data_IF_312643142670
#
_entry.id   IF_312643142670
#
_cell.length_a   1.000
_cell.length_b   1.000
_cell.length_c   1.000
_cell.angle_alpha   90.00
_cell.angle_beta   90.00
_cell.angle_gamma   90.00
#
_symmetry.space_group_name_H-M   'P 1'
#
loop_
_entity.id
_entity.type
_entity.pdbx_description
1 polymer ?
#
# COMPACT_ATOMS: atom_id res chain seq x y z
N UNK A 1 -9.01 5.73 -17.86
CA UNK A 1 -8.45 4.03 -18.02
C UNK A 1 -8.05 3.49 -16.63
N UNK A 2 -8.77 2.26 -15.84
CA UNK A 2 -7.20 1.68 -15.06
C UNK A 2 -6.60 1.51 -15.10
N UNK A 3 -5.49 1.64 -14.20
CA UNK A 3 -3.90 1.12 -14.11
C UNK A 3 -3.77 0.15 -13.42
N UNK A 4 -3.05 -0.66 -13.34
CA UNK A 4 -2.80 -2.33 -12.68
C UNK A 4 -1.24 -1.51 -12.36
N UNK A 5 -1.44 -1.56 -10.35
CA UNK A 5 -0.36 -1.93 -9.59
C UNK A 5 -0.45 -2.93 -9.20
N UNK A 6 0.63 -4.06 -9.21
CA UNK A 6 0.82 -4.87 -8.60
C UNK A 6 1.63 -4.96 -7.04
N UNK A 7 1.00 -5.80 -6.02
CA UNK A 7 1.35 -6.20 -4.56
C UNK A 7 2.23 -7.22 -5.03
N UNK A 8 3.76 -7.25 -4.73
CA UNK A 8 5.08 -8.32 -4.75
C UNK A 8 5.26 -8.93 -3.42
N UNK A 9 4.68 -8.69 -2.58
CA UNK A 9 4.32 -9.05 -0.90
C UNK A 9 4.13 -10.92 -0.76
N UNK A 10 3.51 -11.07 -1.64
CA UNK A 10 3.37 -12.84 -1.79
C UNK A 10 4.31 -13.15 -1.85
N UNK A 11 5.46 -12.94 -3.04
CA UNK A 11 6.52 -13.71 -3.48
C UNK A 11 7.79 -13.10 -2.21
N UNK A 12 7.48 -11.96 -1.84
CA UNK A 12 8.48 -11.51 -0.29
C UNK A 12 8.30 -13.10 0.62
N UNK A 13 6.86 -12.81 0.86
CA UNK A 13 6.45 -14.13 1.73
C UNK A 13 7.30 -15.13 1.39
N UNK A 14 7.20 -15.87 0.16
CA UNK A 14 7.41 -16.78 -0.22
C UNK A 14 9.46 -16.96 -0.52
N UNK A 15 10.09 -16.26 -0.40
CA UNK A 15 11.36 -16.13 -0.59
C UNK A 15 12.05 -16.29 0.83
N UNK A 16 10.87 -15.47 2.05
CA UNK A 16 11.48 -15.28 3.56
C UNK A 16 11.57 -17.03 3.46
N UNK A 17 10.43 -17.46 3.72
CA UNK A 17 10.02 -19.53 4.09
C UNK A 17 11.67 -20.23 3.44
N UNK A 18 12.59 -19.42 2.81
CA UNK A 18 13.98 -19.99 2.52
C UNK A 18 14.63 -19.53 2.86
N UNK A 19 15.93 -20.30 2.98
CA UNK A 19 17.69 -19.66 3.22
C UNK A 19 17.95 -18.69 2.11
N UNK A 20 17.26 -19.38 0.48
CA UNK A 20 17.78 -18.68 -0.54
C UNK A 20 16.89 -17.32 -0.81
N UNK A 21 17.46 -16.75 -1.69
CA UNK A 21 17.22 -15.24 -2.27
C UNK A 21 16.01 -15.27 -3.43
N UNK A 22 15.39 -16.67 -2.98
CA UNK A 22 14.51 -17.08 -4.14
C UNK A 22 12.74 -17.30 -3.57
N UNK A 23 11.76 -16.81 -4.43
CA UNK A 23 11.93 -15.49 -5.57
C UNK A 23 12.56 -14.55 -5.01
N UNK A 24 13.55 -13.74 -6.41
CA UNK A 24 14.07 -12.69 -6.32
C UNK A 24 13.02 -11.57 -6.41
N UNK A 25 13.21 -10.87 -5.68
CA UNK A 25 12.05 -9.73 -6.28
C UNK A 25 11.63 -8.87 -6.96
N UNK A 26 13.47 -8.33 -7.16
CA UNK A 26 13.64 -7.41 -8.47
C UNK A 26 13.31 -7.88 -9.80
N UNK A 27 13.58 -9.53 -9.87
CA UNK A 27 13.32 -10.36 -10.91
C UNK A 27 11.51 -10.27 -11.20
N UNK A 28 10.86 -10.52 -10.42
CA UNK A 28 9.15 -11.14 -10.06
C UNK A 28 8.94 -8.91 -10.37
N UNK A 29 9.15 -7.65 -9.61
CA UNK A 29 9.15 -6.94 -10.12
C UNK A 29 8.90 -6.13 -11.56
N UNK A 30 10.06 -6.91 -12.19
CA UNK A 30 10.84 -6.83 -13.85
C UNK A 30 9.51 -7.69 -14.30
N UNK A 31 8.91 -8.64 -14.26
CA UNK A 31 7.95 -9.61 -14.42
C UNK A 31 6.73 -9.16 -14.57
N UNK A 32 6.44 -8.56 -13.93
CA UNK A 32 5.13 -7.87 -13.15
C UNK A 32 5.13 -6.74 -14.45
N UNK A 33 6.09 -5.97 -14.67
CA UNK A 33 6.11 -4.78 -15.58
C UNK A 33 6.24 -5.20 -17.20
N UNK A 34 7.04 -6.21 -17.38
CA UNK A 34 7.05 -6.84 -18.82
C UNK A 34 5.63 -7.64 -19.31
N UNK A 35 4.86 -7.95 -18.12
CA UNK A 35 3.28 -8.42 -18.53
C UNK A 35 2.70 -6.97 -18.54
N UNK A 36 2.52 -5.91 -18.15
CA UNK A 36 1.99 -4.43 -18.15
C UNK A 36 1.24 -4.33 -17.15
N UNK A 37 2.51 -4.54 -15.69
CA UNK A 37 2.01 -3.60 -14.70
C UNK A 37 2.31 -2.26 -14.53
N UNK A 38 1.70 -1.30 -14.30
CA UNK A 38 1.99 0.53 -14.15
C UNK A 38 2.16 1.13 -13.20
N UNK A 39 2.53 0.17 -11.59
CA UNK A 39 2.92 0.01 -10.79
C UNK A 39 3.23 -1.35 -9.77
N UNK A 40 4.38 -1.17 -9.47
CA UNK A 40 4.61 -2.08 -7.94
C UNK A 40 4.08 -1.65 -6.32
N UNK A 41 3.91 -2.16 -5.66
CA UNK A 41 3.51 -2.05 -4.31
C UNK A 41 4.21 -2.88 -3.52
N UNK A 42 4.61 -2.17 -2.39
CA UNK A 42 5.37 -2.60 -1.57
C UNK A 42 4.94 -2.63 0.04
N UNK A 43 4.85 -3.58 0.78
CA UNK A 43 4.56 -3.05 2.42
C UNK A 43 5.64 -3.89 3.15
N UNK A 44 6.74 -2.56 3.57
CA UNK A 44 7.77 -3.50 4.28
C UNK A 44 6.71 -3.13 6.29
N UNK A 45 6.31 -4.31 6.62
CA UNK A 45 5.97 -4.40 7.92
C UNK A 45 7.30 -4.67 8.73
N UNK A 46 6.85 -4.02 10.11
CA UNK A 46 7.70 -3.98 11.41
C UNK A 46 8.64 -5.06 11.57
N UNK A 47 7.91 -6.66 11.31
CA UNK A 47 8.33 -7.54 11.62
C UNK A 47 8.85 -8.33 10.17
N UNK A 48 8.76 -7.63 9.40
CA UNK A 48 9.81 -7.87 7.82
C UNK A 48 9.31 -9.07 7.55
N UNK A 49 8.14 -9.58 7.65
CA UNK A 49 7.62 -10.88 7.52
C UNK A 49 7.72 -11.37 6.16
N UNK A 50 7.81 -10.53 5.10
CA UNK A 50 7.41 -10.73 3.59
C UNK A 50 8.20 -9.04 3.24
N UNK A 51 7.94 -8.37 2.55
CA UNK A 51 8.89 -7.16 1.86
C UNK A 51 9.29 -6.55 3.07
N UNK A 52 10.60 -6.11 3.24
CA UNK A 52 11.93 -6.42 4.26
C UNK A 52 11.92 -4.74 4.11
N UNK A 53 12.62 -3.94 4.97
CA UNK A 53 13.17 -2.10 4.78
C UNK A 53 14.33 -2.55 3.33
N UNK A 54 14.94 -3.27 3.83
CA UNK A 54 16.48 -3.38 2.80
C UNK A 54 16.04 -4.14 1.45
N UNK A 55 14.48 -3.99 0.90
CA UNK A 55 13.99 -4.23 -0.60
C UNK A 55 13.32 -3.30 -1.20
N UNK A 56 13.24 -2.06 -0.58
CA UNK A 56 12.74 -0.81 -1.09
C UNK A 56 13.84 0.29 -1.76
N UNK A 57 15.34 0.05 -1.32
CA UNK A 57 15.94 0.81 -2.63
C UNK A 57 16.23 -0.22 -3.58
N UNK A 58 16.09 -1.31 -3.72
CA UNK A 58 16.32 -2.42 -4.45
C UNK A 58 15.00 -2.06 -5.40
N UNK A 59 14.23 -2.01 -5.37
CA UNK A 59 12.87 -1.68 -6.01
C UNK A 59 12.50 -0.18 -6.77
N UNK A 60 13.24 0.51 -5.44
CA UNK A 60 12.79 1.96 -6.33
C UNK A 60 13.75 1.99 -7.23
N UNK A 61 15.58 1.49 -7.44
CA UNK A 61 16.36 1.61 -8.15
C UNK A 61 15.80 1.23 -9.71
N UNK A 62 14.73 -0.46 -9.53
CA UNK A 62 14.43 -0.52 -10.67
C UNK A 62 13.29 0.03 -11.08
N UNK A 63 12.47 0.63 -10.57
CA UNK A 63 11.36 1.11 -11.10
C UNK A 63 11.72 1.98 -11.92
N UNK A 64 12.52 3.00 -10.89
CA UNK A 64 13.33 4.43 -12.13
C UNK A 64 13.70 4.13 -12.96
N UNK A 65 14.41 2.80 -13.58
CA UNK A 65 14.68 2.51 -14.61
C UNK A 65 13.63 2.29 -16.16
N UNK A 66 12.44 2.16 -15.55
CA UNK A 66 11.12 2.39 -16.55
C UNK A 66 10.33 3.86 -16.09
N UNK A 67 9.81 4.32 -17.86
CA UNK A 67 9.15 5.50 -18.29
C UNK A 67 8.08 4.74 -17.36
N UNK A 68 6.62 5.66 -16.75
CA UNK A 68 5.44 5.48 -15.85
C UNK A 68 5.25 4.26 -15.13
N UNK A 69 6.03 3.65 -14.95
CA UNK A 69 5.87 3.01 -13.58
C UNK A 69 5.81 3.29 -12.29
N UNK A 70 5.07 3.13 -11.50
CA UNK A 70 4.52 3.98 -10.19
C UNK A 70 5.09 3.37 -8.90
N UNK A 71 5.55 3.47 -8.06
CA UNK A 71 6.43 3.16 -6.92
C UNK A 71 5.52 3.38 -5.68
N UNK A 72 4.53 2.35 -4.84
CA UNK A 72 4.18 2.53 -3.82
C UNK A 72 3.98 1.73 -2.69
N UNK A 73 4.62 2.59 -1.45
CA UNK A 73 5.09 1.84 -0.29
C UNK A 73 3.95 1.93 0.24
N UNK A 74 3.04 0.46 1.45
CA UNK A 74 2.43 0.71 2.12
C UNK A 74 3.01 0.37 3.43
N UNK A 75 2.01 0.85 4.39
CA UNK A 75 2.77 0.93 5.84
C UNK A 75 2.02 1.97 7.05
N UNK A 76 2.19 1.47 8.04
CA UNK A 76 1.55 2.09 9.06
C UNK A 76 2.90 3.41 9.52
N UNK A 77 1.97 4.59 10.05
CA UNK A 77 3.29 5.59 9.46
C UNK A 77 4.23 5.98 11.03
N UNK A 78 4.54 5.06 11.50
CA UNK A 78 5.63 4.79 12.33
C UNK A 78 7.09 5.72 11.75
N UNK A 79 7.89 5.85 12.87
CA UNK A 79 8.95 7.28 12.85
C UNK A 79 9.72 6.25 11.80
N UNK A 80 10.11 4.82 11.85
CA UNK A 80 11.05 4.28 10.71
C UNK A 80 10.60 4.11 9.53
N UNK A 81 9.27 3.83 9.71
CA UNK A 81 8.76 4.26 8.34
C UNK A 81 8.52 5.15 7.77
N UNK A 82 8.31 6.33 8.30
CA UNK A 82 8.22 7.84 7.52
C UNK A 82 9.42 8.26 7.29
N UNK A 83 11.01 7.38 7.86
CA UNK A 83 12.06 7.88 7.51
C UNK A 83 12.68 7.39 6.21
N UNK A 84 12.58 6.32 6.02
CA UNK A 84 12.64 5.20 4.85
C UNK A 84 11.55 5.87 4.16
N UNK A 85 10.58 6.07 3.91
CA UNK A 85 9.48 6.47 2.53
C UNK A 85 10.49 7.72 2.52
N UNK A 86 10.64 8.47 3.53
CA UNK A 86 11.49 10.04 3.23
C UNK A 86 12.75 9.81 2.43
N UNK A 87 13.50 8.53 2.50
CA UNK A 87 14.81 8.44 1.59
C UNK A 87 14.26 8.00 0.42
N UNK A 88 13.39 7.37 0.54
CA UNK A 88 12.93 6.41 -0.96
C UNK A 88 12.62 7.71 -1.89
N UNK A 89 11.75 8.25 -1.38
CA UNK A 89 10.59 9.04 -2.38
C UNK A 89 9.88 8.60 -3.25
N UNK A 90 9.13 7.25 -2.97
CA UNK A 90 8.05 6.51 -4.08
C UNK A 90 7.32 7.83 -4.46
N UNK A 91 6.64 7.39 -5.84
CA UNK A 91 5.46 8.12 -6.19
C UNK A 91 4.29 8.18 -5.51
N UNK A 92 3.91 7.16 -4.94
CA UNK A 92 2.79 7.42 -3.70
C UNK A 92 3.23 6.08 -2.22
N UNK A 93 2.65 6.72 -1.38
CA UNK A 93 2.32 5.80 0.17
C UNK A 93 1.29 5.63 0.35
N UNK A 94 1.19 4.03 0.41
CA UNK A 94 -0.41 4.06 1.48
C UNK A 94 -0.46 3.88 2.60
N UNK A 95 -1.28 4.46 3.08
CA UNK A 95 -1.00 4.50 5.20
C UNK A 95 -1.96 3.46 5.23
N UNK A 96 -1.72 2.39 6.08
CA UNK A 96 -2.93 1.68 6.83
C UNK A 96 -2.40 1.45 7.72
N UNK A 97 -4.05 1.39 8.84
CA UNK A 97 -4.00 1.21 10.14
C UNK A 97 -3.34 0.15 10.93
N UNK A 98 -2.49 -0.64 10.18
CA UNK A 98 -2.08 -1.69 10.77
C UNK A 98 -0.95 -1.62 12.07
N UNK A 99 -1.37 -1.70 13.11
CA UNK A 99 -0.55 -1.78 14.12
C UNK A 99 0.91 -2.51 14.45
N UNK A 100 2.19 -2.72 15.20
CA UNK A 100 3.28 -3.86 15.11
C UNK A 100 2.22 -5.06 15.33
N UNK A 101 2.80 -6.19 14.76
CA UNK A 101 2.27 -7.56 15.52
C UNK A 101 0.79 -7.55 14.81
N UNK A 102 -0.21 -6.78 14.07
CA UNK A 102 -1.06 -7.22 13.01
C UNK A 102 -1.00 -8.29 11.98
N UNK A 103 -1.84 -9.64 11.77
CA UNK A 103 -1.41 -10.66 10.77
C UNK A 103 -1.76 -9.88 9.95
N UNK A 104 -2.17 -9.17 9.16
CA UNK A 104 -3.28 -8.43 8.26
C UNK A 104 -3.84 -7.00 8.58
N UNK A 105 -3.82 -6.71 7.33
CA UNK A 105 -5.04 -5.48 7.49
C UNK A 105 -6.41 -5.91 7.43
N UNK A 106 -6.85 -6.24 8.77
CA UNK A 106 -8.17 -6.33 8.54
C UNK A 106 -9.55 -5.48 8.68
N UNK A 107 -8.75 -3.76 8.69
CA UNK A 107 -9.66 -3.04 8.76
C UNK A 107 -9.03 -1.36 8.04
N UNK A 108 -9.92 -0.84 7.61
CA UNK A 108 -9.44 0.57 7.13
C UNK A 108 -9.34 1.61 8.59
N UNK A 109 -8.51 2.52 8.28
CA UNK A 109 -8.29 4.05 8.95
C UNK A 109 -9.60 4.32 9.61
N UNK A 110 -9.78 4.50 10.90
CA UNK A 110 -11.31 5.92 11.37
C UNK A 110 -10.37 6.74 11.44
N UNK A 111 -11.06 7.52 10.44
CA UNK A 111 -10.55 9.02 9.75
C UNK A 111 -11.16 10.09 11.03
N UNK A 112 -11.76 9.89 11.75
CA UNK A 112 -12.29 9.99 13.50
C UNK A 112 -10.85 10.24 14.22
N UNK A 113 -10.73 8.85 14.74
CA UNK A 113 -10.21 8.69 15.83
C UNK A 113 -8.59 9.19 15.56
N UNK A 114 -8.26 9.37 14.70
CA UNK A 114 -7.09 9.20 13.51
C UNK A 114 -6.71 10.44 13.00
N UNK A 115 -7.41 11.54 13.30
CA UNK A 115 -7.92 12.75 11.90
C UNK A 115 -6.04 13.47 12.51
N UNK A 116 -5.62 13.91 13.34
CA UNK A 116 -4.27 14.59 13.71
C UNK A 116 -3.31 13.95 13.54
N UNK A 117 -3.05 13.05 13.27
CA UNK A 117 -2.18 11.68 12.91
C UNK A 117 -2.30 11.72 11.24
N UNK A 118 -3.22 11.45 11.07
CA UNK A 118 -3.17 11.43 9.33
C UNK A 118 -3.04 12.77 8.66
N UNK A 119 -3.62 13.75 9.32
CA UNK A 119 -3.45 15.56 8.73
C UNK A 119 -2.10 15.78 8.75
N UNK A 120 -1.19 15.59 9.81
CA UNK A 120 0.24 15.88 9.92
C UNK A 120 0.87 14.86 8.60
N UNK A 121 0.72 13.53 8.62
CA UNK A 121 1.62 12.63 8.05
C UNK A 121 0.77 13.09 6.37
N UNK A 122 0.02 13.25 6.51
CA UNK A 122 -0.31 13.39 4.79
C UNK A 122 -0.06 14.69 4.15
N UNK A 123 0.14 15.48 4.98
CA UNK A 123 0.87 17.03 4.84
C UNK A 123 2.16 16.71 4.69
N UNK A 124 3.04 16.34 5.25
CA UNK A 124 4.57 15.72 5.74
C UNK A 124 4.86 15.24 4.19
N UNK A 125 4.57 13.90 3.94
CA UNK A 125 4.22 13.32 2.66
C UNK A 125 4.14 14.09 1.16
N UNK A 126 2.83 15.05 0.90
CA UNK A 126 2.23 15.89 0.20
C UNK A 126 3.65 17.02 0.02
N UNK A 127 3.77 17.67 1.01
CA UNK A 127 5.16 18.76 1.07
C UNK A 127 6.41 18.05 0.34
N UNK A 128 6.81 17.21 -0.24
CA UNK A 128 7.71 16.20 -0.87
C UNK A 128 7.21 15.78 -1.74
N UNK A 129 5.79 16.23 -2.22
CA UNK A 129 5.96 15.75 -3.91
C UNK A 129 5.61 13.89 -3.51
N UNK A 130 5.65 13.06 -2.59
CA UNK A 130 5.26 11.82 -2.75
C UNK A 130 3.07 12.08 -2.33
N UNK A 131 2.47 11.15 -3.31
CA UNK A 131 1.11 10.94 -3.40
C UNK A 131 0.81 10.47 -2.29
N UNK A 132 -0.94 10.74 -1.40
CA UNK A 132 -0.51 9.83 -0.40
C UNK A 132 -2.23 9.31 -0.63
N UNK A 133 -2.33 7.52 -0.41
CA UNK A 133 -3.38 7.11 -0.17
C UNK A 133 -3.79 6.64 1.03
N UNK A 134 -5.16 6.62 1.48
CA UNK A 134 -5.56 6.36 2.89
C UNK A 134 -6.33 4.72 2.34
N UNK A 135 -5.61 3.75 3.29
CA UNK A 135 -6.65 2.36 3.29
C UNK A 135 -7.53 2.52 4.13
N UNK A 136 -9.11 2.51 3.76
CA UNK A 136 -10.44 3.33 4.62
C UNK A 136 -11.39 1.76 4.33
N UNK A 137 -12.14 1.17 4.72
CA UNK A 137 -13.49 0.95 4.79
C UNK A 137 -14.43 0.90 3.66
N UNK A 138 -15.02 0.33 2.96
CA UNK A 138 -16.08 0.86 1.97
C UNK A 138 -17.61 1.39 2.80
N UNK A 139 -17.33 2.80 3.69
CA UNK A 139 -18.46 2.70 4.44
C UNK A 139 -18.44 4.38 4.60
N UNK A 140 -19.24 4.80 4.89
CA UNK A 140 -19.63 6.34 4.45
C UNK A 140 -19.37 6.44 5.39
N UNK A 141 -19.13 6.03 6.84
CA UNK A 141 -18.54 6.35 8.34
C UNK A 141 -17.47 6.43 8.42
N UNK A 142 -16.36 5.56 7.60
CA UNK A 142 -15.08 5.50 7.17
C UNK A 142 -14.52 7.03 6.68
N UNK A 143 -14.99 7.08 5.64
CA UNK A 143 -14.81 8.59 5.43
C UNK A 143 -15.20 10.03 6.12
N UNK A 144 -16.00 10.10 6.94
CA UNK A 144 -15.70 11.24 7.69
C UNK A 144 -14.34 11.48 8.20
N UNK A 145 -14.70 13.22 7.71
CA UNK A 145 -13.49 14.08 8.03
C UNK A 145 -12.20 13.74 6.68
N UNK A 146 -12.64 13.17 5.94
CA UNK A 146 -11.65 13.00 4.61
C UNK A 146 -11.39 14.44 4.28
N UNK A 147 -12.31 15.05 4.09
CA UNK A 147 -12.42 16.44 3.46
C UNK A 147 -11.34 17.65 4.11
N UNK A 148 -10.96 16.96 5.41
CA UNK A 148 -10.08 17.73 6.27
C UNK A 148 -9.00 17.00 6.33
N UNK A 149 -8.36 15.89 6.39
CA UNK A 149 -7.33 14.55 6.04
C UNK A 149 -6.58 15.34 4.97
N UNK A 150 -7.90 15.19 3.61
CA UNK A 150 -7.04 16.03 2.41
C UNK A 150 -6.10 14.73 1.74
N UNK A 151 -6.50 13.61 1.91
CA UNK A 151 -5.60 12.56 0.74
C UNK A 151 -5.44 12.44 -0.56
N UNK A 152 -5.01 12.24 -1.46
CA UNK A 152 -4.75 12.30 -2.79
C UNK A 152 -5.62 11.00 -3.47
N UNK A 153 -5.81 9.96 -2.94
CA UNK A 153 -6.16 9.01 -3.24
C UNK A 153 -7.15 7.87 -1.61
N UNK A 154 -7.88 7.58 -2.02
CA UNK A 154 -8.58 6.22 -1.09
C UNK A 154 -8.32 5.04 -1.73
N UNK A 155 -7.82 4.39 -0.47
CA UNK A 155 -7.77 2.39 -1.34
C UNK A 155 -8.96 1.88 -0.33
N UNK A 156 -9.90 1.21 -0.97
CA UNK A 156 -10.68 0.48 -0.38
C UNK A 156 -10.63 -0.66 -0.23
N UNK A 157 -10.85 -1.37 1.55
CA UNK A 157 -10.76 -3.02 1.77
C UNK A 157 -11.85 -3.58 1.11
N UNK A 158 -11.39 -4.25 0.10
CA UNK A 158 -12.20 -5.63 -0.54
C UNK A 158 -12.39 -6.66 -0.06
N UNK A 159 -12.15 -7.53 1.25
CA UNK A 159 -12.57 -8.33 1.58
C UNK A 159 -13.55 -9.28 1.77
N UNK A 160 -15.12 -7.95 1.84
CA UNK A 160 -16.05 -8.49 1.89
C UNK A 160 -16.85 -8.38 0.59
N UNK A 161 -16.02 -7.86 -0.48
CA UNK A 161 -16.72 -7.93 -2.10
C UNK A 161 -15.86 -9.39 -2.38
N UNK A 162 -14.43 -9.79 -2.09
CA UNK A 162 -14.42 -10.64 -2.66
C UNK A 162 -14.50 -11.96 -1.88
N UNK A 163 -14.90 -12.13 -0.50
CA UNK A 163 -15.89 -12.94 0.17
C UNK A 163 -17.22 -13.33 -0.63
N UNK A 164 -17.52 -12.91 -0.76
CA UNK A 164 -19.38 -11.96 -0.82
C UNK A 164 -19.73 -12.52 -2.96
N UNK A 165 -18.80 -12.39 -3.24
CA UNK A 165 -19.04 -11.82 -4.69
C UNK A 165 -19.31 -13.09 -5.28
N UNK A 166 -18.94 -14.29 -5.46
CA UNK A 166 -19.66 -15.27 -6.02
C UNK A 166 -20.86 -15.90 -5.37
N UNK A 167 -21.29 -15.41 -4.04
CA UNK A 167 -22.80 -15.95 -3.66
C UNK A 167 -23.68 -15.02 -3.89
N UNK A 168 -23.35 -13.21 -3.91
CA UNK A 168 -24.35 -12.53 -4.69
C UNK A 168 -23.31 -11.32 -4.71
N UNK A 169 -23.15 -11.30 -6.28
CA UNK A 169 -22.64 -10.22 -6.59
C UNK A 169 -22.82 -8.82 -6.83
N UNK A 170 -24.34 -8.74 -6.75
CA UNK A 170 -24.95 -7.52 -6.65
C UNK A 170 -24.95 -6.83 -5.25
N UNK A 171 -24.99 -7.70 -4.18
CA UNK A 171 -25.12 -6.93 -2.90
C UNK A 171 -23.62 -6.58 -2.58
N UNK A 172 -22.61 -7.78 -2.70
CA UNK A 172 -20.86 -7.75 -3.18
C UNK A 172 -20.36 -5.94 -3.13
N UNK A 173 -20.76 -5.48 -4.33
CA UNK A 173 -20.96 -4.26 -4.80
C UNK A 173 -20.80 -3.60 -4.51
N UNK A 174 -22.37 -3.45 -3.88
CA UNK A 174 -23.07 -2.24 -3.55
C UNK A 174 -22.29 -1.16 -2.90
N UNK A 175 -21.25 -1.70 -1.16
CA UNK A 175 -20.99 -0.75 -0.42
C UNK A 175 -19.68 -0.13 -1.44
N UNK A 176 -19.44 -0.19 -2.59
CA UNK A 176 -18.16 0.65 -3.61
C UNK A 176 -19.10 1.11 -4.74
N UNK A 177 -19.78 1.19 -4.65
CA UNK A 177 -20.89 2.13 -5.62
C UNK A 177 -21.25 3.38 -4.97
#
# INVERSE_FOLDING_TARGET
>A
MAVLSVNINKFALLRNSREANHPDLAEVAKKCIEYGAQGITLHPRPDERHAKFSDLPIISKLVESYSNIEFNIEGYPSEKFVNEVNKIKPDQVTLVPDPPGALTSSFGWDCLKYKTLLINVVKDFQQKNIRVSLFVNPSIESLINLNEILPDRVELYTFDFAKNFLLDRKNAIKPYL
#
